data_IF_188443794138
#
_entry.id   IF_188443794138
#
_cell.length_a   1.000
_cell.length_b   1.000
_cell.length_c   1.000
_cell.angle_alpha   90.00
_cell.angle_beta   90.00
_cell.angle_gamma   90.00
#
_symmetry.space_group_name_H-M   'P 1'
#
loop_
_entity.id
_entity.type
_entity.pdbx_description
1 polymer ?
#
# COMPACT_ATOMS: atom_id res chain seq x y z
N UNK A 1 -5.25 47.14 13.94
CA UNK A 1 -5.18 46.66 14.89
C UNK A 1 -3.76 46.01 14.84
N UNK A 2 -2.87 45.30 15.78
CA UNK A 2 -1.67 44.50 15.90
C UNK A 2 -1.18 43.47 15.25
N UNK A 3 -0.23 43.80 14.72
CA UNK A 3 0.32 41.96 13.88
C UNK A 3 1.07 41.73 15.39
N UNK A 4 1.14 40.28 15.79
CA UNK A 4 2.15 40.10 16.58
C UNK A 4 2.84 38.51 15.86
N UNK A 5 4.38 38.91 15.40
CA UNK A 5 5.25 37.95 15.40
C UNK A 5 6.14 38.01 16.46
N UNK A 6 6.33 36.05 16.24
CA UNK A 6 7.30 35.97 17.47
C UNK A 6 8.22 35.06 17.06
N UNK A 7 9.86 36.28 17.04
CA UNK A 7 10.95 35.77 16.48
C UNK A 7 11.48 35.45 17.68
N UNK A 8 12.12 33.93 17.91
CA UNK A 8 12.94 33.32 18.97
C UNK A 8 13.97 33.02 18.25
N UNK A 9 15.35 34.02 18.22
CA UNK A 9 16.64 33.86 17.47
C UNK A 9 17.32 33.56 19.15
N UNK A 10 18.17 32.60 19.28
CA UNK A 10 18.85 32.41 20.31
C UNK A 10 19.92 31.38 19.79
N UNK A 11 21.01 31.93 19.03
CA UNK A 11 22.31 31.59 18.50
C UNK A 11 23.60 31.43 19.79
N UNK A 12 23.88 30.36 20.00
CA UNK A 12 25.22 30.43 21.04
C UNK A 12 26.01 29.48 20.00
N UNK A 13 27.06 29.96 19.75
CA UNK A 13 27.93 29.89 18.90
C UNK A 13 29.37 28.99 19.52
N UNK A 14 30.13 28.07 19.12
CA UNK A 14 31.63 27.77 19.08
C UNK A 14 32.14 27.05 20.73
N UNK A 15 32.69 26.12 20.66
CA UNK A 15 34.63 26.18 20.60
C UNK A 15 34.81 24.72 19.82
N UNK A 16 35.47 24.52 18.97
CA UNK A 16 36.39 23.87 18.15
C UNK A 16 37.77 24.20 18.40
N UNK A 17 38.85 23.73 18.40
CA UNK A 17 39.20 22.16 17.85
C UNK A 17 40.16 21.48 18.77
N UNK A 18 40.71 20.13 18.39
CA UNK A 18 42.09 19.77 18.34
C UNK A 18 41.53 18.37 17.62
N UNK A 19 43.00 18.46 16.84
CA UNK A 19 43.33 17.17 15.69
C UNK A 19 44.04 16.07 16.84
N UNK A 20 43.65 14.64 16.99
CA UNK A 20 44.67 14.03 16.77
C UNK A 20 45.07 12.85 15.82
N UNK A 21 45.89 12.68 15.29
CA UNK A 21 46.84 11.50 14.33
C UNK A 21 46.78 10.69 15.57
N UNK A 22 45.97 9.54 14.76
CA UNK A 22 46.75 8.13 15.19
C UNK A 22 45.89 7.38 14.20
N UNK A 23 46.96 6.92 13.20
CA UNK A 23 47.25 5.98 12.33
C UNK A 23 47.88 4.51 12.90
N UNK A 24 46.74 3.43 13.02
CA UNK A 24 47.21 2.29 13.64
C UNK A 24 46.40 1.11 12.42
N UNK A 25 46.77 0.26 11.77
CA UNK A 25 46.79 -0.28 10.41
C UNK A 25 46.16 -1.87 11.07
N UNK A 26 45.48 -1.86 10.27
CA UNK A 26 44.72 -3.31 9.27
C UNK A 26 44.58 -4.73 10.35
N UNK A 27 43.30 -5.16 10.19
CA UNK A 27 42.97 -6.43 10.38
C UNK A 27 41.31 -6.72 9.63
N UNK A 28 40.97 -6.53 8.41
CA UNK A 28 40.45 -8.17 8.40
C UNK A 28 39.49 -8.17 8.20
N UNK A 29 38.73 -8.37 6.66
CA UNK A 29 37.79 -8.72 6.15
C UNK A 29 35.85 -8.65 7.31
N UNK A 30 35.34 -8.04 6.88
CA UNK A 30 33.63 -7.72 7.36
C UNK A 30 33.08 -7.12 5.83
N UNK A 31 32.09 -7.72 5.53
CA UNK A 31 30.87 -7.71 4.41
C UNK A 31 30.54 -6.18 4.79
N UNK A 32 30.91 -5.26 3.49
CA UNK A 32 30.12 -4.08 4.17
C UNK A 32 28.65 -4.10 3.72
N UNK A 33 28.17 -3.82 4.77
CA UNK A 33 26.99 -3.14 4.84
C UNK A 33 26.74 -2.05 4.23
N UNK A 34 26.17 -2.88 2.31
CA UNK A 34 25.91 -1.56 1.53
C UNK A 34 24.46 -0.99 1.77
N UNK A 35 24.71 0.40 1.43
CA UNK A 35 23.63 1.63 1.54
C UNK A 35 22.58 0.55 1.11
N UNK A 36 21.60 0.05 1.98
CA UNK A 36 20.40 0.25 1.60
C UNK A 36 19.82 1.47 1.10
N UNK A 37 19.79 1.39 -0.75
CA UNK A 37 19.38 2.46 -1.39
C UNK A 37 17.96 2.01 -1.24
N UNK A 38 16.87 2.62 -0.56
CA UNK A 38 15.27 2.84 -0.88
C UNK A 38 15.20 2.20 -2.37
N UNK A 39 15.10 0.67 -2.38
CA UNK A 39 14.32 0.41 -3.74
C UNK A 39 13.28 0.72 -4.06
N UNK A 40 12.57 1.51 -3.19
CA UNK A 40 11.27 2.55 -3.89
C UNK A 40 11.63 3.60 -4.98
N UNK A 41 12.61 3.98 -4.93
CA UNK A 41 12.91 4.95 -5.76
C UNK A 41 13.30 5.06 -7.49
N UNK A 42 13.42 3.51 -7.98
CA UNK A 42 13.51 3.26 -9.26
C UNK A 42 12.19 2.04 -9.46
N UNK A 43 11.24 3.12 -10.31
CA UNK A 43 10.26 2.28 -10.85
C UNK A 43 11.07 1.43 -11.71
N UNK A 44 11.68 0.25 -11.13
CA UNK A 44 12.30 -0.65 -11.38
C UNK A 44 11.35 -1.89 -11.94
N UNK A 45 11.35 -2.67 -12.96
CA UNK A 45 10.58 -3.72 -13.41
C UNK A 45 11.38 -4.82 -12.57
N UNK A 46 9.84 -5.46 -12.52
CA UNK A 46 10.00 -6.94 -11.55
C UNK A 46 11.34 -8.07 -11.81
N UNK A 47 12.32 -8.33 -12.69
CA UNK A 47 13.52 -8.55 -13.54
C UNK A 47 14.48 -8.10 -12.45
N UNK A 48 14.79 -6.97 -11.33
CA UNK A 48 15.38 -6.83 -10.78
C UNK A 48 15.33 -7.01 -9.33
N UNK A 49 14.64 -7.69 -8.98
CA UNK A 49 14.39 -8.26 -7.34
C UNK A 49 14.86 -9.47 -7.30
N UNK A 50 15.58 -9.71 -6.31
CA UNK A 50 16.48 -10.99 -6.04
C UNK A 50 15.33 -12.22 -5.77
N UNK A 51 15.70 -13.42 -6.24
CA UNK A 51 14.40 -14.35 -6.40
C UNK A 51 13.71 -14.38 -5.32
N UNK A 52 14.08 -14.47 -3.76
CA UNK A 52 13.34 -15.00 -2.90
C UNK A 52 12.18 -13.77 -2.43
N UNK A 53 12.64 -12.54 -2.85
CA UNK A 53 11.71 -11.24 -3.29
C UNK A 53 10.41 -11.27 -4.17
N UNK A 54 10.89 -12.29 -4.99
CA UNK A 54 10.08 -12.06 -6.38
C UNK A 54 9.54 -13.44 -5.91
N UNK A 55 9.62 -14.96 -5.23
CA UNK A 55 8.84 -15.58 -4.54
C UNK A 55 7.28 -14.81 -3.90
N UNK A 56 8.01 -14.25 -2.96
CA UNK A 56 7.20 -13.75 -1.79
C UNK A 56 5.91 -12.77 -2.89
N UNK A 57 6.34 -12.10 -3.51
CA UNK A 57 5.93 -10.98 -4.24
C UNK A 57 4.91 -11.64 -5.14
N UNK A 58 4.96 -12.41 -5.90
CA UNK A 58 4.16 -13.82 -6.85
C UNK A 58 3.22 -14.16 -5.55
N UNK A 59 3.22 -14.76 -4.60
CA UNK A 59 2.40 -15.15 -3.00
C UNK A 59 1.64 -14.18 -2.96
N UNK A 60 2.16 -13.09 -2.25
CA UNK A 60 1.05 -11.95 -2.20
C UNK A 60 -0.15 -11.36 -3.33
N UNK A 61 0.67 -11.76 -4.34
CA UNK A 61 -0.29 -11.20 -5.61
C UNK A 61 -1.22 -12.34 -5.91
N UNK A 62 -1.00 -13.57 -5.70
CA UNK A 62 -2.03 -14.75 -6.20
C UNK A 62 -3.32 -14.47 -4.95
N UNK A 63 -2.71 -14.54 -3.48
CA UNK A 63 -3.60 -14.30 -2.68
C UNK A 63 -4.59 -12.58 -2.78
N UNK A 64 -4.00 -11.81 -2.78
CA UNK A 64 -4.39 -10.58 -3.16
C UNK A 64 -5.74 -10.86 -4.68
N UNK A 65 -4.92 -11.25 -5.73
CA UNK A 65 -6.06 -11.30 -6.53
C UNK A 65 -7.21 -12.72 -6.28
N UNK A 66 -7.28 -13.85 -5.62
CA UNK A 66 -7.93 -14.51 -5.59
C UNK A 66 -8.87 -13.89 -4.82
N UNK A 67 -8.44 -13.26 -3.69
CA UNK A 67 -9.46 -12.03 -2.22
C UNK A 67 -10.26 -11.68 -3.42
N UNK A 68 -9.38 -10.88 -3.93
CA UNK A 68 -10.30 -9.11 -4.44
C UNK A 68 -11.32 -10.09 -5.45
N UNK A 69 -10.67 -11.38 -6.52
CA UNK A 69 -11.84 -11.48 -7.35
C UNK A 69 -13.24 -12.29 -6.92
N UNK A 70 -13.02 -12.76 -5.60
CA UNK A 70 -14.31 -13.59 -4.97
C UNK A 70 -14.99 -12.29 -4.18
N UNK A 71 -14.60 -10.94 -3.87
CA UNK A 71 -15.26 -10.23 -3.20
C UNK A 71 -16.19 -9.14 -4.22
N UNK A 72 -14.90 -9.09 -5.47
CA UNK A 72 -15.85 -8.33 -6.82
C UNK A 72 -17.05 -9.16 -7.15
N UNK A 73 -17.15 -10.55 -7.18
CA UNK A 73 -18.34 -11.05 -7.46
C UNK A 73 -19.27 -11.13 -6.74
N UNK A 74 -19.04 -10.86 -5.40
CA UNK A 74 -19.97 -11.04 -4.19
C UNK A 74 -20.83 -9.54 -4.32
N UNK A 75 -19.86 -8.58 -4.78
CA UNK A 75 -20.19 -6.76 -4.72
C UNK A 75 -21.60 -7.15 -6.17
N UNK A 76 -20.98 -7.96 -6.92
CA UNK A 76 -21.62 -8.05 -8.19
C UNK A 76 -23.02 -8.81 -8.25
N UNK A 77 -23.12 -9.52 -7.27
CA UNK A 77 -24.27 -10.69 -6.95
C UNK A 77 -24.92 -9.21 -5.92
N UNK A 78 -24.31 -8.75 -5.19
CA UNK A 78 -25.38 -7.86 -4.37
C UNK A 78 -25.94 -6.78 -5.01
N UNK A 79 -25.64 -6.12 -5.67
CA UNK A 79 -25.71 -5.04 -7.28
C UNK A 79 -26.78 -5.27 -7.88
N UNK A 80 -26.59 -6.55 -8.08
CA UNK A 80 -27.85 -7.24 -9.12
C UNK A 80 -29.01 -7.72 -8.68
N UNK A 81 -28.98 -7.94 -7.20
CA UNK A 81 -29.97 -7.87 -6.11
C UNK A 81 -30.53 -6.51 -6.03
N UNK A 82 -30.10 -5.79 -6.15
CA UNK A 82 -30.20 -4.13 -5.05
C UNK A 82 -30.51 -3.70 -7.01
N UNK A 83 -30.35 -4.13 -7.68
CA UNK A 83 -30.91 -3.82 -9.05
C UNK A 83 -32.18 -4.61 -9.28
N UNK A 84 -32.52 -5.33 -9.08
CA UNK A 84 -33.49 -6.15 -9.16
C UNK A 84 -34.62 -5.91 -8.36
N UNK A 85 -34.36 -4.50 -7.05
CA UNK A 85 -35.23 -4.56 -5.86
C UNK A 85 -36.48 -3.76 -6.72
N UNK A 86 -37.69 -4.40 -6.24
CA UNK A 86 -39.14 -3.84 -7.10
C UNK A 86 -39.75 -2.47 -5.82
N UNK A 87 -40.16 -1.37 -5.64
CA UNK A 87 -41.04 -0.85 -4.84
C UNK A 87 -42.38 -0.92 -4.55
N UNK A 88 -42.41 -2.45 -4.72
CA UNK A 88 -43.92 -2.35 -4.55
C UNK A 88 -44.42 -3.10 -2.87
N UNK A 89 -45.55 -3.38 -2.73
CA UNK A 89 -45.98 -3.79 -1.75
C UNK A 89 -45.81 -5.07 -0.98
N UNK A 90 -45.00 -5.70 -2.09
CA UNK A 90 -44.59 -7.02 -1.35
C UNK A 90 -42.59 -6.67 -1.42
N UNK A 91 -42.09 -6.24 -1.54
CA UNK A 91 -40.83 -6.19 -0.71
C UNK A 91 -40.79 -5.24 0.14
N UNK A 92 -40.08 -6.44 1.55
CA UNK A 92 -39.97 -6.21 2.45
C UNK A 92 -39.05 -4.68 2.84
N UNK A 93 -39.64 -3.65 3.75
CA UNK A 93 -39.13 -2.98 3.96
C UNK A 93 -37.79 -2.63 4.83
N UNK A 94 -37.01 -3.59 5.17
CA UNK A 94 -35.89 -3.98 5.22
C UNK A 94 -35.00 -3.92 4.69
N UNK A 95 -35.50 -4.51 3.05
CA UNK A 95 -35.02 -5.21 1.92
C UNK A 95 -33.43 -4.22 1.60
N UNK A 96 -33.96 -3.04 1.38
CA UNK A 96 -33.04 -2.07 0.60
C UNK A 96 -31.87 -1.81 1.96
N UNK A 97 -32.13 -1.41 3.12
CA UNK A 97 -31.27 -1.06 4.24
C UNK A 97 -30.55 -2.01 4.43
N UNK A 98 -30.98 -2.99 4.34
CA UNK A 98 -30.39 -4.33 4.80
C UNK A 98 -29.11 -4.60 3.49
N UNK A 99 -29.39 -4.90 2.30
CA UNK A 99 -28.88 -4.83 0.72
C UNK A 99 -27.57 -3.55 1.16
N UNK A 100 -28.44 -2.78 1.44
CA UNK A 100 -26.95 -1.49 1.58
C UNK A 100 -25.97 -1.61 2.69
N UNK A 101 -25.99 -2.52 3.97
CA UNK A 101 -25.40 -2.41 4.33
C UNK A 101 -24.06 -4.07 4.35
N UNK A 102 -24.91 -5.04 3.68
CA UNK A 102 -24.34 -5.97 3.38
C UNK A 102 -22.99 -5.82 1.81
N UNK A 103 -23.67 -4.34 1.08
CA UNK A 103 -22.28 -4.15 -0.13
C UNK A 103 -21.53 -3.14 0.98
N UNK A 104 -21.84 -2.21 1.98
CA UNK A 104 -20.96 -1.65 2.60
C UNK A 104 -20.01 -2.36 3.51
N UNK A 105 -20.31 -3.92 3.94
CA UNK A 105 -19.51 -4.41 4.69
C UNK A 105 -18.43 -4.98 3.57
N UNK A 106 -19.03 -5.74 2.50
CA UNK A 106 -18.32 -6.21 1.31
C UNK A 106 -17.41 -5.10 0.71
N UNK A 107 -18.03 -3.72 0.49
CA UNK A 107 -16.24 -2.77 0.25
C UNK A 107 -15.80 -2.52 0.92
N UNK A 108 -15.92 -2.82 2.22
CA UNK A 108 -14.72 -2.15 3.37
C UNK A 108 -14.36 -3.44 3.43
N UNK A 109 -14.15 -4.75 3.23
CA UNK A 109 -13.88 -5.91 3.08
C UNK A 109 -12.72 -6.00 1.27
N UNK A 110 -12.92 -5.60 0.67
CA UNK A 110 -12.06 -5.00 -0.55
C UNK A 110 -11.36 -4.00 -0.42
N UNK A 111 -11.71 -3.12 0.14
CA UNK A 111 -10.66 -1.93 0.36
C UNK A 111 -9.27 -2.78 1.61
N UNK A 112 -9.92 -3.56 2.64
CA UNK A 112 -8.81 -4.35 3.41
C UNK A 112 -8.22 -5.16 3.17
N UNK A 113 -8.67 -5.75 1.63
CA UNK A 113 -8.12 -6.60 1.06
C UNK A 113 -6.56 -6.04 0.39
N UNK A 114 -7.27 -5.12 -0.14
CA UNK A 114 -6.22 -3.94 -0.53
C UNK A 114 -4.54 -3.57 0.26
N UNK A 115 -5.40 -2.81 0.83
CA UNK A 115 -4.68 -2.20 1.37
C UNK A 115 -3.55 -3.26 2.56
N UNK A 116 -4.27 -4.56 2.84
CA UNK A 116 -3.36 -5.40 3.39
C UNK A 116 -2.12 -5.90 2.29
N UNK A 117 -2.74 -5.77 0.85
CA UNK A 117 -1.88 -6.53 -0.20
C UNK A 117 -0.58 -5.14 -0.46
N UNK A 118 -1.18 -4.19 -0.55
CA UNK A 118 0.17 -3.03 -0.52
C UNK A 118 1.24 -2.95 0.37
N UNK A 119 0.38 -2.68 1.99
CA UNK A 119 1.44 -3.09 3.35
C UNK A 119 2.23 -4.13 3.14
N UNK A 120 1.93 -5.25 3.05
CA UNK A 120 2.85 -6.46 2.69
C UNK A 120 3.54 -6.34 1.38
N UNK A 121 3.41 -5.81 0.33
CA UNK A 121 4.57 -5.60 -0.83
C UNK A 121 5.18 -4.82 -0.30
N UNK A 122 5.08 -3.48 0.26
CA UNK A 122 5.78 -2.43 0.66
C UNK A 122 6.77 -3.36 2.34
N UNK A 123 6.44 -3.71 3.01
CA UNK A 123 7.16 -4.34 4.19
C UNK A 123 7.99 -5.42 3.61
N UNK A 124 7.32 -6.28 2.67
CA UNK A 124 8.06 -8.08 2.42
C UNK A 124 8.99 -7.67 1.45
N UNK A 125 8.61 -7.19 0.01
CA UNK A 125 9.39 -7.15 -0.87
C UNK A 125 9.99 -5.74 -1.27
N UNK A 126 9.34 -4.95 -0.57
CA UNK A 126 9.98 -3.34 -0.46
C UNK A 126 9.60 -2.18 -1.67
N UNK A 127 8.34 -3.00 -2.59
CA UNK A 127 7.77 -2.02 -3.44
C UNK A 127 6.66 -1.76 -3.36
N UNK A 128 5.91 -0.43 -3.26
CA UNK A 128 4.30 -0.28 -3.18
C UNK A 128 3.60 -0.63 -4.23
N UNK A 129 2.12 -1.02 -4.43
CA UNK A 129 0.82 -1.48 -4.94
C UNK A 129 0.82 -0.12 -5.89
N UNK A 130 0.37 0.80 -5.16
CA UNK A 130 0.13 2.19 -5.82
C UNK A 130 -1.02 2.34 -4.60
N UNK A 131 -1.38 3.61 -5.03
CA UNK A 131 -2.64 4.24 -4.37
C UNK A 131 -4.06 3.75 -5.00
N UNK A 132 -5.01 3.87 -3.88
CA UNK A 132 -6.09 3.22 -4.59
C UNK A 132 -6.73 4.49 -5.33
N UNK A 133 -7.63 4.15 -6.26
CA UNK A 133 -8.08 5.29 -7.32
C UNK A 133 -9.09 5.39 -7.13
N UNK A 134 -10.16 4.82 -6.61
CA UNK A 134 -11.53 5.39 -6.04
C UNK A 134 -12.06 4.75 -4.66
N UNK A 135 -13.46 5.48 -4.61
CA UNK A 135 -14.15 4.28 -3.47
C UNK A 135 -15.40 4.13 -4.35
N UNK A 136 -15.65 2.68 -3.66
CA UNK A 136 -16.81 2.30 -4.01
C UNK A 136 -16.74 0.76 -4.59
N UNK A 137 -17.47 0.58 -5.30
CA UNK A 137 -17.85 -1.53 -5.57
C UNK A 137 -16.64 -1.43 -6.61
N UNK A 138 -16.16 -0.83 -7.44
CA UNK A 138 -14.96 -0.77 -8.64
C UNK A 138 -13.78 -0.18 -7.87
N UNK A 139 -13.21 -0.68 -6.99
CA UNK A 139 -11.88 0.02 -6.23
C UNK A 139 -10.75 -0.81 -6.53
N UNK A 140 -9.89 0.13 -7.17
CA UNK A 140 -8.59 -0.68 -7.61
C UNK A 140 -7.30 0.41 -7.63
N UNK A 141 -6.13 -0.62 -7.81
CA UNK A 141 -4.98 0.23 -7.88
C UNK A 141 -5.02 1.42 -9.14
N UNK A 142 -4.55 2.74 -9.42
CA UNK A 142 -4.42 4.02 -10.19
C UNK A 142 -3.26 3.50 -11.16
N UNK A 143 -2.22 2.82 -10.33
CA UNK A 143 -0.95 1.92 -10.94
C UNK A 143 -0.40 0.87 -10.40
N UNK A 144 -0.81 -0.37 -10.70
CA UNK A 144 -0.59 -1.15 -10.24
C UNK A 144 0.77 -1.42 -11.27
N UNK A 145 1.89 -1.30 -10.29
CA UNK A 145 3.46 -1.16 -11.26
C UNK A 145 3.65 -3.58 -11.37
N UNK A 146 2.52 -3.89 -11.35
CA UNK A 146 2.09 -5.47 -11.29
C UNK A 146 1.54 -5.39 -12.78
N UNK A 147 1.54 -5.44 -13.12
CA UNK A 147 0.62 -5.26 -15.09
C UNK A 147 1.27 -6.23 -15.38
N UNK A 148 0.51 -7.37 -15.97
CA UNK A 148 0.93 -8.63 -16.47
C UNK A 148 1.68 -8.52 -17.57
N UNK A 149 2.81 -9.29 -16.91
CA UNK A 149 4.29 -9.90 -17.79
C UNK A 149 3.81 -11.27 -17.48
N UNK A 150 2.80 -12.02 -17.74
CA UNK A 150 2.72 -13.49 -17.88
C UNK A 150 1.86 -13.47 -18.79
N UNK A 151 2.36 -13.04 -20.23
CA UNK A 151 1.40 -13.86 -21.58
C UNK A 151 2.21 -15.46 -21.67
#
# INVERSE_FOLDING_TARGET
>A
MKKIFFYFIAMVSLVLPTSSLAQNQQYDISPQTQPCIPMGALGGPLEQLPPQKCAKAIAIMDDFKRKSFYLRHLIDVKKNELEGLSFNQNTPPEALPRLGCELQILRDELRAVLMNADQRMRLEVGIPLGTLASRGCSMDFEQMLWRDGLK
#
